data_IF_096742164277
#
_entry.id   IF_096742164277
#
_cell.length_a   1.000
_cell.length_b   1.000
_cell.length_c   1.000
_cell.angle_alpha   90.00
_cell.angle_beta   90.00
_cell.angle_gamma   90.00
#
_symmetry.space_group_name_H-M   'P 1'
#
loop_
_entity.id
_entity.type
_entity.pdbx_description
1 polymer ?
#
# COMPACT_ATOMS: atom_id res chain seq x y z
N UNK A 1 0.82 -14.66 12.12
CA UNK A 1 0.62 -13.63 11.78
C UNK A 1 1.19 -12.65 12.60
N UNK A 2 0.65 -11.33 12.34
CA UNK A 2 1.34 -10.04 12.90
C UNK A 2 0.31 -10.15 14.25
N UNK A 3 1.14 -10.48 15.72
CA UNK A 3 0.27 -10.02 16.70
C UNK A 3 -0.39 -9.70 16.71
N UNK A 4 -0.17 -8.07 16.79
CA UNK A 4 -0.40 -6.62 17.08
C UNK A 4 -1.76 -6.19 16.11
N UNK A 5 -1.58 -6.26 15.04
CA UNK A 5 -2.71 -6.13 13.79
C UNK A 5 -3.72 -6.93 14.17
N UNK A 6 -3.53 -8.56 14.64
CA UNK A 6 -4.71 -9.13 14.67
C UNK A 6 -5.29 -8.93 16.13
N UNK A 7 -4.54 -8.36 16.98
CA UNK A 7 -5.36 -7.84 17.53
C UNK A 7 -6.32 -6.81 17.92
N UNK A 8 -5.73 -6.00 17.28
CA UNK A 8 -6.61 -4.67 16.90
C UNK A 8 -7.66 -4.70 16.31
N UNK A 9 -7.92 -5.86 15.34
CA UNK A 9 -8.75 -6.21 14.14
C UNK A 9 -10.18 -6.71 14.90
N UNK A 10 -9.27 -7.86 15.52
CA UNK A 10 -10.55 -8.80 16.66
C UNK A 10 -11.12 -7.98 17.92
N UNK A 11 -10.55 -7.12 18.29
CA UNK A 11 -10.78 -5.64 19.47
C UNK A 11 -12.05 -5.22 18.48
N UNK A 12 -11.48 -4.83 17.17
CA UNK A 12 -12.58 -3.81 16.61
C UNK A 12 -14.02 -4.44 16.88
N UNK A 13 -13.86 -5.69 15.59
CA UNK A 13 -15.07 -6.32 15.43
C UNK A 13 -15.66 -7.12 16.52
N UNK A 14 -15.09 -7.08 17.95
CA UNK A 14 -15.99 -7.55 18.77
C UNK A 14 -16.35 -6.65 19.21
N UNK A 15 -15.99 -5.32 19.64
CA UNK A 15 -17.19 -4.04 20.39
C UNK A 15 -17.90 -3.51 18.99
N UNK A 16 -17.87 -3.32 18.10
CA UNK A 16 -18.61 -3.24 16.85
C UNK A 16 -19.21 -4.00 16.03
N UNK A 17 -20.87 -5.22 15.68
CA UNK A 17 -20.81 -5.78 14.79
C UNK A 17 -21.00 -5.03 13.46
N UNK A 18 -21.35 -3.78 13.43
CA UNK A 18 -21.58 -3.27 12.14
C UNK A 18 -20.17 -2.79 11.32
N UNK A 19 -19.28 -2.74 12.00
CA UNK A 19 -17.82 -2.66 11.25
C UNK A 19 -17.34 -3.68 10.06
N UNK A 20 -16.92 -3.78 9.32
CA UNK A 20 -15.73 -4.67 8.53
C UNK A 20 -14.08 -4.62 8.81
N UNK A 21 -13.30 -5.68 9.46
CA UNK A 21 -11.91 -5.02 9.23
C UNK A 21 -11.44 -5.34 8.30
N UNK A 22 -10.59 -5.21 7.71
CA UNK A 22 -9.47 -5.45 6.69
C UNK A 22 -8.28 -5.12 7.08
N UNK A 23 -7.75 -6.42 6.95
CA UNK A 23 -6.39 -7.16 7.08
C UNK A 23 -4.96 -6.52 6.18
N UNK A 24 -4.24 -5.73 5.73
CA UNK A 24 -3.28 -5.87 4.79
C UNK A 24 -2.61 -6.96 5.42
N UNK A 25 -1.95 -7.52 4.13
CA UNK A 25 -0.75 -8.50 4.48
C UNK A 25 -0.04 -7.98 3.56
N UNK A 26 1.37 -7.21 3.72
CA UNK A 26 2.52 -7.04 2.63
C UNK A 26 3.54 -8.01 3.19
N UNK A 27 3.58 -8.56 1.71
CA UNK A 27 4.81 -9.44 1.02
C UNK A 27 6.13 -8.34 0.71
N UNK A 28 7.03 -8.25 1.54
CA UNK A 28 8.08 -7.15 1.38
C UNK A 28 9.41 -8.34 0.45
N UNK A 29 9.68 -8.37 -0.94
CA UNK A 29 10.77 -8.93 -1.04
C UNK A 29 11.80 -7.76 -1.70
N UNK A 30 13.23 -7.32 -1.49
CA UNK A 30 13.49 -6.15 -1.61
C UNK A 30 14.17 -6.96 -3.42
N UNK A 31 13.99 -7.73 -3.65
CA UNK A 31 14.93 -8.51 -4.80
C UNK A 31 13.77 -7.53 -6.17
N UNK A 32 12.51 -7.17 -5.95
CA UNK A 32 11.52 -6.74 -6.16
C UNK A 32 11.58 -5.53 -6.49
N UNK A 33 12.26 -4.35 -6.25
CA UNK A 33 12.77 -2.66 -5.80
C UNK A 33 13.57 -3.04 -6.86
N UNK A 34 13.26 -1.86 -7.45
CA UNK A 34 14.42 -1.27 -8.41
C UNK A 34 15.71 -0.31 -6.87
N UNK A 35 16.58 -0.48 -7.29
CA UNK A 35 17.75 -0.38 -6.39
C UNK A 35 18.01 1.10 -6.17
N UNK A 36 17.52 2.14 -7.02
CA UNK A 36 18.13 3.40 -6.80
C UNK A 36 16.76 4.44 -6.11
N UNK A 37 16.09 3.70 -5.06
CA UNK A 37 15.76 4.05 -3.75
C UNK A 37 15.68 2.97 -2.88
N UNK A 38 15.63 2.83 -1.77
CA UNK A 38 15.58 2.35 -0.43
C UNK A 38 14.28 2.81 0.26
N UNK A 39 12.71 2.24 0.12
CA UNK A 39 11.48 2.68 0.25
C UNK A 39 11.50 2.25 1.12
N UNK A 40 11.75 1.79 2.19
CA UNK A 40 11.66 1.57 3.53
C UNK A 40 12.78 1.07 4.73
N UNK A 41 12.30 1.09 6.08
CA UNK A 41 13.10 0.79 6.61
C UNK A 41 12.69 0.38 7.90
N UNK A 42 13.63 -0.51 8.63
CA UNK A 42 12.61 -1.29 9.77
C UNK A 42 13.22 -0.12 11.11
N UNK A 43 12.32 0.39 11.94
CA UNK A 43 12.60 1.14 12.91
C UNK A 43 12.54 0.86 14.19
N UNK A 44 12.54 -0.38 14.58
CA UNK A 44 12.47 -0.96 15.67
C UNK A 44 13.51 -0.04 17.16
N UNK A 45 14.44 0.41 17.00
CA UNK A 45 15.24 1.28 17.83
C UNK A 45 14.45 2.66 18.30
N UNK A 46 13.50 3.14 17.24
CA UNK A 46 13.19 3.99 17.38
C UNK A 46 11.78 3.99 17.57
N UNK A 47 10.96 2.88 17.93
CA UNK A 47 9.57 3.15 18.05
C UNK A 47 9.15 3.61 19.38
N UNK A 48 7.81 4.27 19.02
CA UNK A 48 7.27 4.53 20.10
C UNK A 48 6.57 3.69 21.32
N UNK A 49 6.13 2.37 20.87
CA UNK A 49 5.54 1.19 21.24
C UNK A 49 7.03 0.32 21.23
N UNK A 50 7.56 -0.36 21.88
CA UNK A 50 8.71 -1.39 22.08
C UNK A 50 8.47 -2.56 21.97
N UNK A 51 7.42 -2.91 22.27
CA UNK A 51 6.51 -4.39 21.84
C UNK A 51 6.14 -4.15 20.51
N UNK A 52 6.14 -3.49 19.75
CA UNK A 52 6.03 -3.62 18.14
C UNK A 52 6.97 -3.69 17.66
N UNK A 53 7.32 -4.46 16.28
CA UNK A 53 8.24 -3.85 14.88
C UNK A 53 7.57 -3.14 14.06
N UNK A 54 8.66 -2.32 13.31
CA UNK A 54 8.40 -0.99 12.75
C UNK A 54 8.60 -1.02 11.51
N UNK A 55 7.85 -1.10 10.75
CA UNK A 55 8.50 -0.90 9.08
C UNK A 55 8.19 0.81 8.67
N UNK A 56 8.78 1.49 8.09
CA UNK A 56 8.31 3.01 7.80
C UNK A 56 8.78 2.56 6.64
N UNK A 57 7.84 3.12 5.36
CA UNK A 57 7.73 3.40 4.16
C UNK A 57 7.87 4.80 3.78
N UNK A 58 8.85 5.48 2.95
CA UNK A 58 9.01 6.58 2.29
C UNK A 58 7.23 7.25 1.83
N UNK A 59 7.30 8.51 1.97
CA UNK A 59 6.20 9.15 0.90
C UNK A 59 5.94 8.60 -0.39
N UNK A 60 4.96 8.30 -1.10
CA UNK A 60 4.61 7.80 -2.13
C UNK A 60 5.31 6.41 -2.73
N UNK A 61 5.76 5.44 -1.66
CA UNK A 61 5.14 4.66 -1.81
C UNK A 61 3.91 3.54 -2.18
N UNK A 62 4.44 2.62 -3.10
CA UNK A 62 2.95 2.78 -4.43
C UNK A 62 3.09 0.71 -4.07
N UNK A 63 1.98 0.30 -3.35
CA UNK A 63 1.18 -0.72 -3.29
C UNK A 63 0.48 -1.76 -4.66
N UNK A 64 0.54 -2.60 -5.08
CA UNK A 64 -0.41 -3.40 -5.71
C UNK A 64 -1.40 -4.07 -4.98
N UNK A 65 -2.50 -4.33 -4.82
CA UNK A 65 -3.82 -4.58 -4.27
C UNK A 65 -3.36 -6.80 -4.84
N UNK A 66 -3.45 -7.12 -4.24
CA UNK A 66 -3.30 -8.95 -4.98
C UNK A 66 -4.72 -9.60 -4.73
N UNK A 67 -4.69 -10.92 -3.99
CA UNK A 67 -5.97 -11.04 -3.59
C UNK A 67 -6.14 -10.43 -2.47
N UNK A 68 -8.03 -10.90 -2.61
CA UNK A 68 -8.45 -10.43 -1.27
C UNK A 68 -9.28 -11.18 -0.81
N UNK A 69 -9.23 -11.96 -0.17
CA UNK A 69 -10.18 -12.99 0.87
C UNK A 69 -10.55 -12.40 1.95
N UNK A 70 -11.76 -13.34 2.38
CA UNK A 70 -12.46 -13.39 3.33
C UNK A 70 -12.00 -14.46 4.55
N UNK A 71 -11.50 -14.01 5.61
CA UNK A 71 -10.82 -15.32 6.81
C UNK A 71 -11.70 -16.03 7.19
N UNK A 72 -11.45 -17.45 6.79
CA UNK A 72 -12.31 -18.50 7.31
C UNK A 72 -13.36 -18.52 8.66
N UNK A 73 -12.49 -18.21 9.36
CA UNK A 73 -12.66 -17.98 11.23
C UNK A 73 -13.99 -16.59 11.42
N UNK A 74 -13.84 -15.77 10.49
CA UNK A 74 -14.53 -14.53 10.60
C UNK A 74 -14.97 -13.76 9.32
N UNK A 75 -16.00 -14.11 9.05
CA UNK A 75 -16.92 -13.51 7.79
C UNK A 75 -16.94 -12.29 7.51
N UNK A 76 -16.59 -11.23 8.66
CA UNK A 76 -16.53 -9.35 8.68
C UNK A 76 -15.14 -9.23 9.03
N UNK A 77 -13.71 -9.98 8.20
CA UNK A 77 -12.96 -10.23 8.35
C UNK A 77 -12.14 -10.12 7.45
N UNK A 78 -11.24 -9.45 6.27
CA UNK A 78 -11.00 -9.26 4.86
C UNK A 78 -9.62 -9.33 4.67
N UNK A 79 -8.64 -10.50 4.96
CA UNK A 79 -7.13 -10.22 4.15
C UNK A 79 -7.16 -9.79 2.73
N UNK A 80 -6.03 -8.51 2.12
CA UNK A 80 -6.05 -7.98 1.73
C UNK A 80 -4.32 -8.28 1.25
N UNK A 81 -3.75 -8.62 0.68
CA UNK A 81 -2.22 -9.20 0.06
C UNK A 81 -2.08 -7.75 -0.87
N UNK A 82 -0.96 -7.14 -0.46
CA UNK A 82 -0.01 -5.90 -1.05
C UNK A 82 1.09 -5.95 -1.39
N UNK A 83 1.52 -5.98 -2.47
CA UNK A 83 3.18 -6.07 -3.33
C UNK A 83 3.54 -4.58 -3.02
N UNK A 84 4.60 -4.59 -2.85
CA UNK A 84 5.23 -3.48 -3.24
C UNK A 84 5.75 -3.53 -4.65
N UNK A 85 5.56 -1.97 -4.99
CA UNK A 85 5.80 -1.87 -6.80
C UNK A 85 6.21 -0.77 -6.74
N UNK A 86 7.46 -0.84 -8.10
CA UNK A 86 7.73 0.71 -8.37
C UNK A 86 7.44 1.48 -9.64
N UNK A 87 8.23 1.89 -10.28
CA UNK A 87 7.96 2.80 -12.16
C UNK A 87 8.26 1.54 -12.95
N UNK A 88 9.16 -0.01 -12.55
CA UNK A 88 9.10 -0.82 -13.46
C UNK A 88 7.79 -1.36 -13.53
N UNK A 89 6.64 -1.06 -12.88
CA UNK A 89 5.67 -1.67 -13.35
C UNK A 89 4.76 -1.60 -14.78
N UNK A 90 4.06 -2.17 -15.27
CA UNK A 90 4.07 -1.54 -16.64
C UNK A 90 2.42 -1.13 -16.75
N UNK A 91 2.24 -1.00 -15.68
CA UNK A 91 0.18 -0.67 -15.10
C UNK A 91 0.17 0.71 -15.37
N UNK A 92 1.66 1.36 -13.91
CA UNK A 92 2.15 2.23 -13.68
C UNK A 92 2.50 3.45 -14.20
N UNK A 93 3.66 2.69 -15.95
CA UNK A 93 4.03 3.36 -16.75
C UNK A 93 2.86 3.31 -17.97
N UNK A 94 1.67 2.77 -17.88
CA UNK A 94 1.13 2.93 -18.83
C UNK A 94 0.19 4.33 -18.50
N UNK A 95 -0.39 4.18 -17.53
CA UNK A 95 -0.99 5.42 -16.44
C UNK A 95 -0.40 6.93 -16.49
N UNK A 96 0.50 6.47 -16.46
CA UNK A 96 2.13 7.89 -16.36
C UNK A 96 1.77 8.17 -17.96
N UNK A 97 2.06 7.10 -18.98
CA UNK A 97 1.77 7.68 -20.10
C UNK A 97 0.82 8.15 -20.54
N UNK A 98 -0.46 7.81 -20.19
CA UNK A 98 -1.84 8.08 -20.41
C UNK A 98 -2.25 9.75 -20.19
N UNK A 99 -1.96 9.87 -18.73
CA UNK A 99 -2.26 11.00 -18.14
C UNK A 99 -1.15 12.08 -18.62
N UNK A 100 0.35 11.72 -19.22
CA UNK A 100 0.92 12.94 -19.99
C UNK A 100 0.24 13.15 -21.73
N UNK A 101 -0.54 12.17 -22.40
CA UNK A 101 -0.96 12.46 -22.84
C UNK A 101 -1.83 13.47 -22.89
N UNK A 102 -3.13 12.86 -21.91
CA UNK A 102 -4.50 14.10 -21.73
C UNK A 102 -4.04 15.10 -21.21
N UNK A 103 -2.98 15.50 -20.49
CA UNK A 103 -2.88 16.59 -20.07
C UNK A 103 -2.14 17.89 -21.28
N UNK A 104 -1.32 17.06 -22.28
CA UNK A 104 -0.39 17.64 -22.99
C UNK A 104 -1.60 18.00 -24.36
N UNK A 105 -2.76 17.00 -24.62
CA UNK A 105 -4.00 17.67 -25.42
C UNK A 105 -4.79 19.14 -24.18
N UNK A 106 -4.55 18.95 -23.60
CA UNK A 106 -4.69 20.34 -22.19
C UNK A 106 -3.88 21.66 -23.28
N UNK A 107 -3.03 21.47 -22.95
CA UNK A 107 -2.20 22.61 -23.53
C UNK A 107 -2.14 23.21 -24.77
N UNK A 108 -2.34 22.48 -25.45
CA UNK A 108 -2.33 22.67 -27.19
C UNK A 108 -3.69 23.70 -27.30
N UNK A 109 -4.65 23.96 -26.33
CA UNK A 109 -5.79 24.87 -26.08
C UNK A 109 -5.39 26.46 -25.54
N UNK A 110 -3.80 26.32 -25.62
CA UNK A 110 -3.57 28.02 -24.80
C UNK A 110 -2.25 28.10 -26.03
N UNK A 111 -3.02 29.22 -26.63
CA UNK A 111 -2.40 30.14 -28.03
C UNK A 111 -1.62 30.93 -26.85
N UNK A 112 -0.08 30.67 -26.94
CA UNK A 112 0.18 31.80 -25.89
C UNK A 112 0.80 32.70 -27.08
N UNK A 113 -0.22 33.88 -26.81
CA UNK A 113 0.10 35.47 -27.61
C UNK A 113 0.90 36.06 -26.42
N UNK A 114 1.81 36.54 -26.88
CA UNK A 114 2.54 37.27 -26.73
C UNK A 114 4.59 36.68 -26.60
#
# INVERSE_FOLDING_TARGET
KPKVATSFVQQALKRNPDIVGIMFIMKIDPSKISTSITPFTMIDEHSAIPQEQEILFTMHTIFRVGEIKQTADNSRLWEVQLTITDESDPQLAGLTDRIKEEVKVRVDGIEWAN
#
